data_IF_472353692801
#
_entry.id   IF_472353692801
#
_cell.length_a   1.000
_cell.length_b   1.000
_cell.length_c   1.000
_cell.angle_alpha   90.00
_cell.angle_beta   90.00
_cell.angle_gamma   90.00
#
_symmetry.space_group_name_H-M   'P 1'
#
loop_
_entity.id
_entity.type
_entity.pdbx_description
1 polymer ?
#
# COMPACT_ATOMS: atom_id res chain seq x y z
N UNK A 1 -3.24 10.56 -19.94
CA UNK A 1 -2.34 10.44 -19.05
C UNK A 1 -2.49 9.18 -18.24
N UNK A 2 -1.24 8.43 -18.33
CA UNK A 2 -1.06 6.90 -17.68
C UNK A 2 -0.72 6.70 -16.15
N UNK A 3 -1.71 7.20 -15.28
CA UNK A 3 -1.05 7.10 -14.10
C UNK A 3 -0.77 5.59 -13.87
N UNK A 4 -0.13 4.92 -13.17
CA UNK A 4 -0.40 3.91 -12.84
C UNK A 4 -0.46 3.94 -10.97
N UNK A 5 -2.22 3.25 -11.32
CA UNK A 5 -1.93 3.53 -9.76
C UNK A 5 -1.59 2.64 -8.40
N UNK A 6 -0.96 3.22 -7.57
CA UNK A 6 -0.09 2.53 -6.34
C UNK A 6 -0.96 2.78 -5.11
N UNK A 7 -2.59 2.23 -5.26
CA UNK A 7 -3.31 2.64 -4.49
C UNK A 7 -3.36 2.16 -2.74
N UNK A 8 -1.47 2.93 -2.33
CA UNK A 8 -1.79 2.83 -0.78
C UNK A 8 -2.94 3.25 0.15
N UNK A 9 -3.84 2.07 0.45
CA UNK A 9 -4.63 3.00 1.30
C UNK A 9 -4.32 2.42 2.99
N UNK A 10 -3.29 2.68 3.13
CA UNK A 10 -3.03 2.51 5.00
C UNK A 10 -4.33 2.39 5.58
N UNK A 11 -4.86 1.92 5.98
CA UNK A 11 -5.49 1.64 7.57
C UNK A 11 -4.77 1.02 8.58
N UNK A 12 -4.35 1.47 9.42
CA UNK A 12 -3.57 1.29 10.33
C UNK A 12 -4.75 1.29 11.65
N UNK A 13 -4.21 0.08 12.65
CA UNK A 13 -5.25 -0.91 13.50
C UNK A 13 -4.16 -0.37 14.77
N UNK A 14 -4.17 1.41 15.38
CA UNK A 14 -3.73 1.31 16.49
C UNK A 14 -4.04 0.32 17.67
N UNK A 15 -3.33 -0.09 18.30
CA UNK A 15 -3.55 -0.57 20.03
C UNK A 15 -3.00 0.47 21.10
N UNK A 16 -2.49 1.85 20.56
CA UNK A 16 -2.78 3.02 21.01
C UNK A 16 -2.93 4.11 21.00
N UNK A 17 -3.87 4.96 22.07
CA UNK A 17 -4.79 6.14 22.06
C UNK A 17 -3.64 7.52 21.53
N UNK A 18 -3.83 7.55 19.95
CA UNK A 18 -3.20 8.31 19.32
C UNK A 18 -3.58 8.57 17.79
N UNK A 19 -4.24 9.52 16.93
CA UNK A 19 -4.67 9.62 15.91
C UNK A 19 -4.20 9.42 15.11
N UNK A 20 -4.09 8.00 14.55
CA UNK A 20 -3.35 7.73 12.98
C UNK A 20 -4.08 8.13 11.93
N UNK A 21 -3.53 9.18 11.08
CA UNK A 21 -4.39 9.44 9.86
C UNK A 21 -4.09 8.32 8.56
N UNK A 22 -5.48 7.79 8.21
CA UNK A 22 -5.16 6.84 7.20
C UNK A 22 -4.52 8.18 5.88
N UNK A 23 -3.28 7.23 5.03
CA UNK A 23 -2.88 7.81 3.96
C UNK A 23 -3.74 6.88 3.07
N UNK A 24 -4.50 7.66 2.25
CA UNK A 24 -5.25 7.35 0.97
C UNK A 24 -4.62 7.03 -0.40
N UNK A 25 -3.55 6.94 -0.66
CA UNK A 25 -2.84 6.97 -2.45
C UNK A 25 -1.56 7.47 -2.43
N UNK A 26 -0.69 6.76 -3.03
CA UNK A 26 0.87 7.08 -3.15
C UNK A 26 1.02 6.95 -4.59
N UNK A 27 1.29 7.83 -5.60
CA UNK A 27 1.24 7.99 -6.90
C UNK A 27 2.24 8.16 -7.28
N UNK A 28 3.23 7.29 -7.74
CA UNK A 28 4.51 8.43 -8.92
C UNK A 28 4.64 8.30 -10.29
N UNK A 29 4.93 8.98 -10.68
CA UNK A 29 4.64 10.03 -11.83
C UNK A 29 5.67 9.02 -12.70
N UNK A 30 5.33 8.22 -14.15
CA UNK A 30 5.96 7.50 -15.33
C UNK A 30 7.48 8.14 -15.08
N UNK A 31 8.28 9.54 -15.25
CA UNK A 31 9.82 9.59 -15.12
C UNK A 31 10.49 9.34 -14.27
N UNK A 32 9.73 9.01 -13.19
CA UNK A 32 10.61 8.42 -11.70
C UNK A 32 9.92 6.75 -11.78
N UNK A 33 9.78 5.64 -12.83
CA UNK A 33 9.69 4.71 -12.34
C UNK A 33 10.76 4.07 -12.58
N UNK A 34 11.37 2.98 -12.00
CA UNK A 34 12.25 2.20 -12.14
C UNK A 34 13.45 2.82 -11.52
N UNK A 35 13.60 4.18 -11.22
CA UNK A 35 14.59 4.76 -10.07
C UNK A 35 15.02 4.60 -8.83
N UNK A 36 14.01 3.85 -8.28
CA UNK A 36 13.61 3.31 -6.62
C UNK A 36 13.41 4.48 -5.82
N UNK A 37 12.91 5.56 -6.87
CA UNK A 37 12.10 6.90 -5.65
C UNK A 37 10.88 6.21 -5.27
N UNK A 38 9.68 5.41 -5.61
CA UNK A 38 8.90 4.81 -5.03
C UNK A 38 9.59 4.26 -3.74
N UNK A 39 10.65 3.42 -3.77
CA UNK A 39 10.43 2.52 -2.88
C UNK A 39 11.03 3.18 -1.93
N UNK A 40 12.02 4.44 -1.96
CA UNK A 40 12.51 5.24 -1.09
C UNK A 40 11.37 6.05 -0.15
N UNK A 41 9.99 7.10 -1.02
CA UNK A 41 9.59 7.58 -0.71
C UNK A 41 8.32 6.60 0.50
N UNK A 42 7.97 5.32 0.12
CA UNK A 42 7.68 3.84 0.48
C UNK A 42 8.03 3.66 1.85
N UNK A 43 9.34 3.81 2.30
CA UNK A 43 10.20 3.37 3.67
C UNK A 43 10.03 4.96 4.35
N UNK A 44 9.87 6.03 4.10
CA UNK A 44 10.09 7.15 4.45
C UNK A 44 8.75 7.65 4.94
N UNK A 45 7.55 6.86 4.31
CA UNK A 45 6.32 7.32 4.81
C UNK A 45 5.82 6.09 5.85
N UNK A 46 6.81 5.09 6.39
CA UNK A 46 6.10 3.85 6.92
C UNK A 46 7.50 3.78 8.40
N UNK A 47 8.66 4.68 7.91
CA UNK A 47 10.04 4.61 9.05
C UNK A 47 9.11 5.39 10.74
N UNK A 48 8.16 6.33 10.16
CA UNK A 48 8.03 7.01 11.89
C UNK A 48 6.29 6.87 12.55
N UNK A 49 5.97 4.99 11.37
CA UNK A 49 4.39 5.03 12.02
C UNK A 49 4.49 4.57 13.26
N UNK A 50 3.88 5.07 14.26
CA UNK A 50 3.96 4.04 15.40
C UNK A 50 2.95 2.99 15.50
N UNK A 51 2.45 2.94 14.15
CA UNK A 51 1.67 1.77 13.86
C UNK A 51 2.55 0.05 13.59
N UNK A 52 1.65 -0.98 14.10
CA UNK A 52 2.72 -2.55 14.27
C UNK A 52 2.36 -3.29 12.39
N UNK A 53 1.61 -2.63 11.39
CA UNK A 53 1.06 -3.00 10.83
C UNK A 53 0.30 -1.83 9.58
N UNK A 54 1.11 -2.24 8.48
CA UNK A 54 0.42 -1.20 7.39
C UNK A 54 -0.30 -2.33 6.28
N UNK A 55 -1.68 -2.25 5.95
CA UNK A 55 -2.36 -2.43 4.78
C UNK A 55 -2.49 -1.81 3.70
N UNK A 56 -2.77 -2.17 2.46
CA UNK A 56 -2.92 -1.45 0.84
C UNK A 56 -3.92 -2.45 0.22
N UNK A 57 -4.41 -1.63 -0.85
CA UNK A 57 -5.31 -2.32 -1.73
C UNK A 57 -4.28 -2.60 -2.91
N UNK A 58 -3.95 -3.40 -3.87
CA UNK A 58 -3.78 -3.63 -5.12
C UNK A 58 -4.92 -4.07 -6.02
N UNK A 59 -4.98 -3.56 -7.16
CA UNK A 59 -5.84 -3.99 -7.94
C UNK A 59 -5.18 -5.32 -8.73
N UNK A 60 -6.02 -6.55 -8.78
CA UNK A 60 -5.48 -7.77 -9.01
C UNK A 60 -5.12 -7.79 -10.85
N UNK A 61 -5.87 -6.50 -11.34
CA UNK A 61 -5.51 -6.28 -12.81
C UNK A 61 -3.94 -5.66 -12.94
N UNK A 62 -3.77 -5.58 -12.24
CA UNK A 62 -2.14 -4.98 -12.45
C UNK A 62 -1.21 -5.89 -11.97
N UNK A 63 -0.66 -7.09 -11.98
CA UNK A 63 0.11 -7.95 -11.14
C UNK A 63 1.34 -7.62 -11.35
N UNK A 64 2.13 -6.85 -12.07
CA UNK A 64 3.31 -6.31 -11.88
C UNK A 64 3.43 -5.29 -10.52
N UNK A 65 2.64 -4.80 -10.14
CA UNK A 65 2.85 -3.60 -9.15
C UNK A 65 2.30 -4.59 -8.23
N UNK A 66 1.43 -5.65 -7.86
CA UNK A 66 1.48 -6.86 -6.79
C UNK A 66 2.63 -7.10 -6.51
N UNK A 67 3.71 -7.98 -7.50
CA UNK A 67 4.91 -8.27 -7.78
C UNK A 67 5.66 -7.28 -6.67
N UNK A 68 5.75 -5.94 -7.22
CA UNK A 68 6.91 -4.99 -6.55
C UNK A 68 6.43 -5.19 -5.20
N UNK A 69 4.86 -4.89 -4.82
CA UNK A 69 4.71 -5.03 -3.32
C UNK A 69 5.12 -6.00 -2.38
N UNK A 70 5.32 -7.55 -3.43
CA UNK A 70 5.96 -8.59 -2.59
C UNK A 70 7.44 -8.29 -2.22
N UNK A 71 8.25 -7.90 -3.01
CA UNK A 71 9.02 -7.85 -3.21
C UNK A 71 9.91 -6.83 -1.97
N UNK A 72 8.69 -5.86 -1.56
CA UNK A 72 8.98 -4.92 -0.73
C UNK A 72 8.59 -5.80 0.65
N UNK A 73 8.12 -7.42 0.67
CA UNK A 73 7.37 -7.68 2.37
C UNK A 73 5.90 -7.56 2.16
N UNK A 74 5.23 -7.11 1.67
CA UNK A 74 4.42 -7.00 1.80
C UNK A 74 3.60 -8.70 1.33
N UNK A 75 2.75 -8.95 2.07
CA UNK A 75 2.00 -10.31 2.22
C UNK A 75 0.26 -10.03 1.92
N UNK A 76 -0.23 -10.63 0.79
CA UNK A 76 -1.74 -10.92 0.61
C UNK A 76 -2.14 -11.90 1.51
N UNK A 77 -3.40 -11.21 1.82
CA UNK A 77 -4.50 -11.43 3.13
C UNK A 77 -5.42 -12.35 2.01
N UNK A 78 -5.71 -11.84 0.84
CA UNK A 78 -6.45 -12.74 0.38
C UNK A 78 -7.56 -12.05 -0.83
N UNK A 79 -8.36 -11.76 -1.30
CA UNK A 79 -9.45 -11.35 -2.78
C UNK A 79 -10.43 -10.32 -1.23
N UNK A 80 -10.17 -9.47 -2.44
CA UNK A 80 -11.30 -8.21 -1.60
C UNK A 80 -11.83 -7.57 -2.90
N UNK A 81 -13.80 -7.78 -2.65
CA UNK A 81 -14.60 -7.29 -3.87
C UNK A 81 -15.30 -5.93 -2.90
N UNK A 82 -14.94 -4.98 -3.04
CA UNK A 82 -15.85 -4.16 -2.81
C UNK A 82 -17.13 -3.89 -3.11
N UNK A 83 -18.08 -3.75 -1.94
CA UNK A 83 -19.60 -3.98 -2.62
C UNK A 83 -20.40 -2.81 -3.70
N UNK A 84 -19.67 -2.72 -4.51
CA UNK A 84 -20.29 -0.95 -5.57
C UNK A 84 -20.52 -2.08 -6.61
N UNK A 85 -21.30 -1.26 -7.85
CA UNK A 85 -21.45 -2.18 -8.85
C UNK A 85 -20.28 -2.04 -10.04
N UNK A 86 -20.08 -3.16 -10.22
CA UNK A 86 -18.64 -3.34 -11.11
C UNK A 86 -17.60 -2.65 -10.18
N UNK A 87 -16.92 -2.81 -8.91
CA UNK A 87 -15.90 -2.88 -8.39
C UNK A 87 -14.90 -3.57 -8.92
N UNK A 88 -13.39 -3.51 -8.83
CA UNK A 88 -12.60 -4.36 -9.33
C UNK A 88 -12.45 -5.21 -7.88
N UNK A 89 -11.23 -6.51 -8.18
CA UNK A 89 -10.80 -7.44 -7.27
C UNK A 89 -9.72 -6.54 -7.42
N UNK A 90 -9.66 -6.93 -5.67
CA UNK A 90 -8.62 -6.31 -4.83
C UNK A 90 -7.62 -7.09 -4.25
N UNK A 91 -6.44 -7.21 -4.28
CA UNK A 91 -5.91 -7.94 -3.00
C UNK A 91 -5.77 -6.69 -1.95
N UNK A 92 -6.15 -7.12 -0.73
CA UNK A 92 -5.98 -6.51 0.64
C UNK A 92 -4.37 -7.39 0.69
N UNK A 93 -3.03 -6.25 1.20
CA UNK A 93 -1.76 -6.62 1.61
C UNK A 93 -1.34 -5.97 2.94
N UNK A 94 -0.75 -6.81 3.66
CA UNK A 94 -0.38 -6.45 4.55
C UNK A 94 1.53 -6.44 4.98
N UNK A 95 1.83 -5.29 5.59
CA UNK A 95 3.34 -5.08 5.95
C UNK A 95 3.49 -5.49 7.43
N UNK A 96 3.82 -5.92 8.06
CA UNK A 96 4.56 -5.69 9.72
C UNK A 96 5.23 -4.98 9.83
N UNK A 97 5.02 -4.02 10.35
CA UNK A 97 6.41 -2.50 10.88
C UNK A 97 7.33 -2.68 12.15
N UNK A 98 8.38 -2.23 11.46
CA UNK A 98 9.25 -2.14 13.48
C UNK A 98 8.93 -1.95 14.05
N UNK A 99 8.60 -1.92 15.56
CA UNK A 99 8.32 -1.13 16.25
C UNK A 99 9.65 -0.64 16.68
N UNK A 100 9.86 0.89 17.05
CA UNK A 100 10.50 1.44 17.77
C UNK A 100 10.69 2.14 19.22
#
# INVERSE_FOLDING_TARGET
MHYTTLSVRCITKSSAFGGSKPLSELMVRAPWRGTGTARQLHDALLAHRPEERATLLVDQAHPKVHALYESWGWRTLGDLRPRVTNAPLMHPMLLTLPQR
#
